data_IF_466184855696
#
_entry.id   IF_466184855696
#
_cell.length_a   1.000
_cell.length_b   1.000
_cell.length_c   1.000
_cell.angle_alpha   90.00
_cell.angle_beta   90.00
_cell.angle_gamma   90.00
#
_symmetry.space_group_name_H-M   'P 1'
#
loop_
_entity.id
_entity.type
_entity.pdbx_description
1 polymer ?
#
# COMPACT_ATOMS: atom_id res chain seq x y z
N UNK A 1 -12.62 5.43 -12.14
CA UNK A 1 -12.25 4.15 -12.69
C UNK A 1 -12.81 3.22 -12.09
N UNK A 2 -12.09 2.98 -10.61
CA UNK A 2 -12.66 2.11 -9.71
C UNK A 2 -14.00 1.38 -10.57
N UNK A 3 -15.05 2.02 -10.70
CA UNK A 3 -16.73 1.45 -11.12
C UNK A 3 -15.80 0.72 -12.49
N UNK A 4 -15.05 0.76 -13.24
CA UNK A 4 -14.60 0.34 -14.48
C UNK A 4 -14.65 -1.63 -13.99
N UNK A 5 -13.81 -1.00 -13.12
CA UNK A 5 -13.47 -3.07 -12.40
C UNK A 5 -14.75 -3.65 -11.98
N UNK A 6 -15.55 -2.45 -11.44
CA UNK A 6 -16.76 -3.52 -10.45
C UNK A 6 -17.50 -3.66 -11.44
N UNK A 7 -17.94 -3.31 -13.01
CA UNK A 7 -18.97 -3.58 -13.77
C UNK A 7 -18.06 -4.87 -14.72
N UNK A 8 -16.69 -5.24 -14.63
CA UNK A 8 -16.09 -6.32 -15.25
C UNK A 8 -16.30 -7.22 -14.55
N UNK A 9 -16.84 -8.51 -15.56
CA UNK A 9 -17.41 -9.64 -15.40
C UNK A 9 -16.04 -10.21 -14.55
N UNK A 10 -15.81 -10.82 -12.77
CA UNK A 10 -14.41 -11.00 -12.68
C UNK A 10 -14.06 -12.23 -13.47
N UNK A 11 -15.02 -12.96 -13.76
CA UNK A 11 -14.91 -14.76 -14.14
C UNK A 11 -13.80 -14.40 -16.01
N UNK A 12 -14.46 -13.43 -16.26
CA UNK A 12 -13.86 -12.59 -17.41
C UNK A 12 -12.93 -12.55 -17.70
N UNK A 13 -12.57 -11.57 -16.56
CA UNK A 13 -11.02 -11.50 -15.72
C UNK A 13 -10.11 -11.77 -15.70
N UNK A 14 -10.50 -12.97 -15.36
CA UNK A 14 -9.51 -14.21 -15.08
C UNK A 14 -8.93 -14.90 -16.04
N UNK A 15 -9.55 -14.98 -17.04
CA UNK A 15 -9.22 -15.42 -18.50
C UNK A 15 -8.36 -14.67 -19.11
N UNK A 16 -7.99 -13.57 -18.91
CA UNK A 16 -7.23 -12.70 -19.77
C UNK A 16 -5.60 -13.50 -19.52
N UNK A 17 -4.92 -12.87 -20.59
CA UNK A 17 -3.41 -13.20 -20.77
C UNK A 17 -2.95 -12.06 -19.17
N UNK A 18 -3.24 -11.21 -19.49
CA UNK A 18 -3.04 -10.03 -18.36
C UNK A 18 -2.86 -10.75 -17.31
N UNK A 19 -4.51 -11.12 -16.29
CA UNK A 19 -4.38 -12.19 -15.04
C UNK A 19 -3.53 -12.78 -14.80
N UNK A 20 -3.56 -13.41 -15.66
CA UNK A 20 -2.89 -14.69 -15.62
C UNK A 20 -1.39 -14.70 -16.23
N UNK A 21 -0.75 -13.51 -16.44
CA UNK A 21 0.57 -13.09 -16.01
C UNK A 21 1.12 -13.08 -14.04
N UNK A 22 0.22 -13.03 -13.16
CA UNK A 22 0.33 -12.83 -11.71
C UNK A 22 0.51 -14.14 -11.81
N UNK A 23 1.41 -14.38 -10.18
CA UNK A 23 1.25 -15.48 -9.74
C UNK A 23 -0.22 -15.76 -9.01
N UNK A 24 -0.73 -16.67 -8.21
CA UNK A 24 -1.93 -17.16 -7.88
C UNK A 24 -1.89 -16.72 -6.26
N UNK A 25 -0.93 -16.30 -5.91
CA UNK A 25 -0.67 -14.74 -4.15
C UNK A 25 -1.26 -13.47 -4.94
N UNK A 26 -0.39 -13.54 -6.04
CA UNK A 26 -0.65 -11.96 -6.79
C UNK A 26 -2.45 -11.75 -7.22
N UNK A 27 -2.59 -12.60 -7.59
CA UNK A 27 -4.18 -12.81 -8.37
C UNK A 27 -5.14 -12.40 -7.22
N UNK A 28 -4.64 -13.20 -5.97
CA UNK A 28 -5.58 -13.01 -4.62
C UNK A 28 -5.62 -11.23 -4.61
N UNK A 29 -4.39 -11.15 -4.21
CA UNK A 29 -4.52 -9.74 -3.78
C UNK A 29 -5.42 -8.53 -4.94
N UNK A 30 -5.04 -8.97 -5.98
CA UNK A 30 -6.16 -8.36 -7.59
C UNK A 30 -7.54 -8.49 -7.17
N UNK A 31 -7.38 -9.70 -6.74
CA UNK A 31 -9.31 -9.57 -6.68
C UNK A 31 -10.12 -9.35 -5.68
N UNK A 32 -9.40 -9.09 -4.52
CA UNK A 32 -9.64 -8.68 -3.18
C UNK A 32 -9.68 -7.48 -3.26
N UNK A 33 -9.01 -6.35 -4.19
CA UNK A 33 -9.51 -4.94 -4.05
C UNK A 33 -9.96 -4.82 -5.13
N UNK A 34 -10.37 -5.60 -6.39
CA UNK A 34 -11.69 -5.65 -6.92
C UNK A 34 -12.91 -5.98 -6.29
N UNK A 35 -13.27 -6.67 -5.57
CA UNK A 35 -14.46 -7.03 -4.67
C UNK A 35 -14.20 -5.92 -3.52
N UNK A 36 -13.87 -4.83 -3.24
CA UNK A 36 -13.55 -4.25 -2.95
C UNK A 36 -14.06 -2.40 -2.98
N UNK A 37 -13.90 -2.62 -4.41
CA UNK A 37 -13.89 -1.42 -5.07
C UNK A 37 -12.84 -0.39 -5.12
N UNK A 38 -11.53 -0.86 -4.94
CA UNK A 38 -10.24 -0.42 -5.05
C UNK A 38 -9.86 -0.30 -6.17
N UNK A 39 -8.73 1.20 -6.35
CA UNK A 39 -8.30 1.07 -7.95
C UNK A 39 -7.27 0.25 -7.33
N UNK A 40 -6.96 -0.97 -8.15
CA UNK A 40 -5.93 -2.20 -8.17
C UNK A 40 -4.88 -1.36 -9.21
N UNK A 41 -5.66 -0.84 -10.24
CA UNK A 41 -3.91 -0.42 -10.92
C UNK A 41 -3.03 0.18 -10.10
N UNK A 42 -3.06 1.02 -9.04
CA UNK A 42 -1.65 1.15 -8.10
C UNK A 42 -1.02 -0.14 -7.61
N UNK A 43 -1.38 -1.06 -7.77
CA UNK A 43 -0.50 -2.52 -7.14
C UNK A 43 -0.52 -3.91 -8.36
N UNK A 44 -1.35 -3.24 -9.02
CA UNK A 44 -1.58 -4.90 -10.14
C UNK A 44 -0.09 -4.56 -11.26
N UNK A 45 0.61 -5.04 -10.58
CA UNK A 45 1.75 -4.62 -11.41
C UNK A 45 2.83 -5.91 -11.52
N UNK A 46 3.48 -6.72 -12.03
CA UNK A 46 4.48 -8.15 -11.95
C UNK A 46 5.46 -7.43 -10.54
N UNK A 47 5.94 -6.14 -10.99
CA UNK A 47 7.28 -5.97 -10.02
C UNK A 47 6.63 -6.03 -8.88
N UNK A 48 5.99 -6.18 -7.97
CA UNK A 48 5.18 -5.89 -6.53
C UNK A 48 4.99 -7.95 -6.53
N UNK A 49 5.52 -8.31 -5.29
CA UNK A 49 5.40 -9.25 -4.88
C UNK A 49 3.79 -9.54 -4.14
N UNK A 50 3.42 -10.30 -3.43
CA UNK A 50 1.89 -10.77 -2.93
C UNK A 50 1.97 -9.77 -1.61
N UNK A 51 3.20 -9.56 -1.28
CA UNK A 51 3.46 -8.69 -0.04
C UNK A 51 3.34 -7.69 -0.29
N UNK A 52 4.06 -6.94 -1.11
CA UNK A 52 3.73 -5.42 -1.12
C UNK A 52 2.37 -5.44 -1.65
N UNK A 53 1.77 -5.48 -2.88
CA UNK A 53 0.10 -5.72 -2.70
C UNK A 53 -0.44 -4.93 -1.74
N UNK A 54 -0.82 -6.53 -1.02
CA UNK A 54 -1.19 -6.36 0.53
C UNK A 54 -0.94 -4.91 1.45
N UNK A 55 0.27 -4.49 1.31
CA UNK A 55 0.51 -3.22 1.84
C UNK A 55 -0.48 -2.26 1.14
N UNK A 56 -0.39 -1.93 -0.15
CA UNK A 56 -0.87 -1.17 -0.81
C UNK A 56 -1.74 -1.15 -0.95
N UNK A 57 -2.92 -2.18 -0.91
CA UNK A 57 -3.98 -2.59 -0.69
C UNK A 57 -5.17 -2.04 0.89
N UNK A 58 -4.61 -2.71 1.75
CA UNK A 58 -4.19 -1.99 2.75
C UNK A 58 -4.72 -0.32 3.02
N UNK A 59 -3.85 -0.08 2.31
CA UNK A 59 -3.38 2.01 2.23
C UNK A 59 -4.84 2.35 1.25
N UNK A 60 -4.78 1.92 0.83
CA UNK A 60 -6.23 2.45 -0.13
C UNK A 60 -7.31 2.24 0.32
N UNK A 61 -7.70 0.74 0.97
CA UNK A 61 -8.72 0.69 2.15
C UNK A 61 -9.11 1.38 3.08
N UNK A 62 -7.59 1.84 3.54
CA UNK A 62 -7.65 3.24 4.36
C UNK A 62 -7.62 4.78 4.10
N UNK A 63 -7.98 4.30 2.72
CA UNK A 63 -8.13 5.98 2.11
C UNK A 63 -6.85 7.12 2.08
N UNK A 64 -5.76 5.99 2.19
CA UNK A 64 -4.14 6.83 2.29
C UNK A 64 -3.58 7.43 1.15
N UNK A 65 -2.74 8.16 0.42
CA UNK A 65 -2.18 8.41 -0.56
C UNK A 65 -1.11 7.67 -0.93
N UNK A 66 -1.31 6.54 -1.41
CA UNK A 66 -0.24 5.10 -1.31
C UNK A 66 1.09 5.57 -2.37
N UNK A 67 0.78 6.83 -3.41
CA UNK A 67 1.77 6.88 -4.69
C UNK A 67 2.90 7.57 -3.52
N UNK A 68 3.22 7.74 -2.16
CA UNK A 68 4.04 8.03 -1.08
C UNK A 68 4.95 6.51 -1.41
N UNK A 69 4.64 5.66 -1.08
CA UNK A 69 4.99 4.27 -0.72
C UNK A 69 4.92 2.87 -2.09
N UNK A 70 3.65 3.46 -3.40
CA UNK A 70 3.79 2.72 -3.96
C UNK A 70 4.63 2.40 -5.03
N UNK A 71 5.83 1.74 -4.62
CA UNK A 71 7.06 1.63 -5.80
C UNK A 71 7.51 0.48 -5.39
N UNK A 72 8.10 0.15 -6.67
CA UNK A 72 9.09 -1.52 -5.91
C UNK A 72 10.07 -1.08 -5.41
N UNK A 73 10.69 0.00 -5.05
CA UNK A 73 12.09 0.09 -4.62
C UNK A 73 11.90 0.04 -2.79
N UNK A 74 10.41 0.03 -2.11
CA UNK A 74 10.14 -0.66 -1.14
C UNK A 74 9.68 -1.74 -0.92
N UNK A 75 10.77 -2.66 -0.06
CA UNK A 75 9.69 -3.63 0.10
C UNK A 75 8.97 -3.37 1.13
N UNK A 76 7.76 -4.70 1.42
CA UNK A 76 6.48 -4.70 1.96
C UNK A 76 6.54 -4.51 3.90
N UNK A 77 8.13 -4.27 4.38
CA UNK A 77 8.32 -4.24 5.48
C UNK A 77 8.12 -2.10 5.44
N UNK A 78 8.91 -2.03 4.57
CA UNK A 78 9.18 -0.81 4.84
C UNK A 78 7.90 0.38 4.26
N UNK A 79 7.03 -0.15 3.19
CA UNK A 79 5.86 0.20 2.97
C UNK A 79 5.02 0.12 3.73
N UNK A 80 5.13 -0.71 4.86
CA UNK A 80 4.35 -0.60 6.05
C UNK A 80 4.32 0.56 7.19
N UNK A 81 5.80 0.46 7.51
CA UNK A 81 6.10 1.81 8.38
C UNK A 81 5.55 3.00 7.75
N UNK A 82 5.76 3.09 6.17
CA UNK A 82 5.11 3.93 5.67
C UNK A 82 3.69 4.22 5.39
N UNK A 83 3.12 3.33 5.71
CA UNK A 83 1.70 3.44 5.82
C UNK A 83 1.11 3.86 6.98
N UNK A 84 1.67 3.31 8.01
CA UNK A 84 1.35 3.60 9.24
C UNK A 84 1.47 4.80 10.13
N UNK A 85 2.32 5.83 9.24
CA UNK A 85 2.89 6.94 9.28
C UNK A 85 1.49 7.80 8.84
N UNK A 86 1.08 7.38 7.53
CA UNK A 86 0.02 7.95 7.26
C UNK A 86 -1.07 7.85 7.62
N UNK A 87 -1.44 6.84 8.40
CA UNK A 87 -2.79 7.22 9.23
C UNK A 87 -2.52 7.28 10.04
N UNK A 88 -1.37 8.04 11.25
CA UNK A 88 -1.36 8.57 12.31
C UNK A 88 -0.92 10.42 11.78
N UNK A 89 -1.01 10.28 10.11
CA UNK A 89 -0.54 11.69 9.60
C UNK A 89 0.53 12.04 10.22
N UNK A 90 1.23 11.74 10.12
CA UNK A 90 2.84 12.16 10.42
C UNK A 90 3.71 12.16 9.25
N UNK A 91 4.91 13.18 9.07
CA UNK A 91 5.95 13.69 8.36
C UNK A 91 6.62 12.40 7.85
N UNK A 92 5.99 11.61 6.91
CA UNK A 92 6.56 10.35 6.67
C UNK A 92 7.84 10.54 6.05
N UNK A 93 7.69 11.85 5.03
CA UNK A 93 8.74 12.06 3.60
C UNK A 93 10.16 11.94 4.96
N UNK A 94 10.11 12.10 5.96
CA UNK A 94 11.11 12.34 6.76
C UNK A 94 12.05 10.91 6.83
N UNK A 95 11.51 9.91 6.51
CA UNK A 95 11.74 8.33 6.81
C UNK A 95 11.79 7.84 5.16
N UNK A 96 10.37 8.30 4.57
CA UNK A 96 10.23 7.17 3.50
C UNK A 96 11.42 7.69 2.27
N UNK A 97 12.20 6.74 2.65
CA UNK A 97 13.63 6.49 1.38
C UNK A 97 14.18 4.85 1.54
N UNK A 98 13.77 4.93 0.47
CA UNK A 98 14.46 2.94 0.08
C UNK A 98 15.67 2.64 0.62
N UNK A 99 16.72 3.81 0.56
CA UNK A 99 17.99 3.27 1.51
C UNK A 99 17.55 3.30 2.85
N UNK A 100 16.95 3.45 2.92
CA UNK A 100 16.63 3.38 4.91
C UNK A 100 15.96 2.38 5.09
N UNK A 101 16.49 1.28 6.03
CA UNK A 101 16.08 -0.28 6.68
C UNK A 101 14.32 -0.16 7.18
N UNK A 102 13.91 -0.98 7.34
CA UNK A 102 12.32 -0.56 7.81
C UNK A 102 12.54 -0.14 9.43
N UNK A 103 13.39 -0.92 10.64
CA UNK A 103 13.88 -0.73 11.34
C UNK A 103 13.93 0.68 11.84
N UNK A 104 14.95 1.25 11.44
CA UNK A 104 15.33 2.48 10.99
C UNK A 104 14.01 3.21 11.16
N UNK A 105 12.93 3.31 10.21
CA UNK A 105 11.92 3.90 9.83
C UNK A 105 10.94 3.76 10.89
N UNK A 106 11.00 2.68 11.67
CA UNK A 106 10.11 2.55 12.83
C UNK A 106 10.35 3.00 13.50
N UNK A 107 11.90 3.62 14.42
CA UNK A 107 12.10 4.03 14.99
C UNK A 107 11.97 5.90 15.46
N UNK A 108 12.10 6.28 13.96
CA UNK A 108 11.59 7.76 13.44
C UNK A 108 10.41 7.57 13.51
N UNK A 109 9.64 6.97 13.03
CA UNK A 109 7.91 6.79 12.97
C UNK A 109 7.57 6.78 14.53
N UNK A 110 8.15 6.20 15.47
CA UNK A 110 7.63 6.21 16.48
C UNK A 110 8.07 7.52 17.20
N UNK A 111 9.08 8.13 17.03
CA UNK A 111 9.70 9.12 17.27
C UNK A 111 8.95 10.29 16.77
N UNK A 112 8.46 10.02 15.96
CA UNK A 112 7.65 11.09 15.55
C UNK A 112 6.21 11.31 15.96
N UNK A 113 5.97 10.06 16.29
CA UNK A 113 4.37 9.86 16.70
C UNK A 113 4.59 10.61 18.34
N UNK A 114 5.19 10.20 19.14
CA UNK A 114 5.40 10.25 20.31
C UNK A 114 5.63 12.11 20.49
N UNK A 115 6.44 12.62 19.76
CA UNK A 115 6.76 14.19 19.37
C UNK A 115 5.28 14.60 19.66
N UNK A 116 4.33 14.00 18.22
CA UNK A 116 2.80 14.69 17.99
C UNK A 116 1.73 14.17 19.21
N UNK A 117 1.83 13.42 19.87
CA UNK A 117 1.32 13.25 21.11
C UNK A 117 1.19 13.93 22.02
N UNK A 118 2.42 14.16 22.50
CA UNK A 118 3.36 15.57 23.42
C UNK A 118 2.94 16.41 22.98
N UNK A 119 2.71 17.19 21.59
CA UNK A 119 2.72 18.67 21.26
C UNK A 119 1.14 18.50 21.64
N UNK A 120 -0.10 17.40 21.22
CA UNK A 120 -1.24 17.51 21.23
C UNK A 120 -1.91 17.97 22.70
N UNK A 121 -1.02 16.96 23.74
CA UNK A 121 -0.67 17.40 25.17
C UNK A 121 -1.13 18.54 25.71
N UNK A 122 0.12 19.29 25.19
CA UNK A 122 -0.08 20.75 25.51
C UNK A 122 -0.71 21.90 25.38
N UNK A 123 -1.65 21.48 23.97
CA UNK A 123 -2.05 22.33 23.64
C UNK A 123 -3.64 22.37 24.08
#
# INVERSE_FOLDING_TARGET
MKKIYNNLNIENLTKTEWFNQFNEEQQKEILYGLENNLDVSWYAKTEFNDYQMNVIRFGLKQKLDVSIYATPEFNNMQMNQIRLGLKKKLKVSVYAKPEMDFQEMMQIRVELLREKMNYEKTI
#
